data_IF_135494708168
#
_entry.id   IF_135494708168
#
_cell.length_a   1.000
_cell.length_b   1.000
_cell.length_c   1.000
_cell.angle_alpha   90.00
_cell.angle_beta   90.00
_cell.angle_gamma   90.00
#
_symmetry.space_group_name_H-M   'P 1'
#
loop_
_entity.id
_entity.type
_entity.pdbx_description
1 polymer ?
#
# COMPACT_ATOMS: atom_id res chain seq x y z
N UNK A 1 -1.91 6.49 14.57
CA UNK A 1 -1.48 7.14 13.47
C UNK A 1 -2.20 8.61 12.87
N UNK A 2 -0.85 9.14 12.85
CA UNK A 2 -0.90 10.63 12.77
C UNK A 2 -1.62 11.02 10.96
N UNK A 3 -2.75 12.15 11.02
CA UNK A 3 -2.84 12.27 9.36
C UNK A 3 -1.56 12.60 8.51
N UNK A 4 -1.22 12.34 7.50
CA UNK A 4 0.15 12.18 6.71
C UNK A 4 1.28 11.37 7.14
N UNK A 5 1.26 10.63 8.00
CA UNK A 5 2.21 9.41 8.13
C UNK A 5 2.63 8.50 7.15
N UNK A 6 3.53 7.70 7.38
CA UNK A 6 4.09 7.11 6.61
C UNK A 6 5.12 5.93 7.58
N UNK A 7 4.03 5.13 7.85
CA UNK A 7 4.12 3.72 8.32
C UNK A 7 4.25 2.79 7.49
N UNK A 8 6.08 1.87 8.11
CA UNK A 8 6.28 0.72 7.71
C UNK A 8 5.39 -0.69 8.47
N UNK A 9 5.04 -1.79 7.97
CA UNK A 9 4.71 -2.50 8.95
C UNK A 9 5.41 -3.90 8.48
N UNK A 10 6.62 -3.88 8.99
CA UNK A 10 7.63 -5.18 9.07
C UNK A 10 6.83 -6.33 10.08
N UNK A 11 7.80 -7.56 9.79
CA UNK A 11 8.43 -9.08 10.31
C UNK A 11 7.78 -10.18 9.70
N UNK A 12 8.36 -10.78 10.28
CA UNK A 12 8.42 -12.25 9.13
C UNK A 12 6.88 -12.60 8.66
N UNK A 13 6.75 -13.87 7.59
CA UNK A 13 5.61 -14.22 7.33
C UNK A 13 5.19 -15.26 8.61
N UNK A 14 3.40 -14.97 8.32
CA UNK A 14 2.37 -15.56 9.36
C UNK A 14 2.37 -14.82 10.63
N UNK A 15 2.87 -13.98 10.40
CA UNK A 15 2.88 -12.72 12.01
C UNK A 15 2.00 -11.98 11.94
N UNK A 16 0.51 -11.55 11.33
CA UNK A 16 -0.44 -10.77 11.58
C UNK A 16 -0.39 -10.22 10.18
N UNK A 17 0.54 -9.48 9.38
CA UNK A 17 0.11 -8.47 8.88
C UNK A 17 -0.83 -8.08 7.68
N UNK A 18 -1.28 -9.19 7.03
CA UNK A 18 -2.14 -9.26 6.30
C UNK A 18 -3.21 -9.49 7.19
N UNK A 19 -3.62 -9.87 7.98
CA UNK A 19 -4.92 -9.67 9.14
C UNK A 19 -5.07 -8.09 9.28
N UNK A 20 -3.89 -7.94 9.71
CA UNK A 20 -3.85 -6.18 9.73
C UNK A 20 -4.63 -5.68 8.80
N UNK A 21 -4.19 -6.07 7.48
CA UNK A 21 -4.82 -5.15 6.29
C UNK A 21 -5.85 -5.63 6.09
N UNK A 22 -6.42 -6.37 6.23
CA UNK A 22 -7.75 -6.89 5.99
C UNK A 22 -8.68 -6.07 7.36
N UNK A 23 -8.29 -6.40 8.70
CA UNK A 23 -9.24 -5.45 9.31
C UNK A 23 -9.52 -3.93 9.13
N UNK A 24 -8.61 -3.39 9.17
CA UNK A 24 -8.13 -2.47 8.07
C UNK A 24 -8.94 -2.05 6.95
N UNK A 25 -9.30 -2.92 6.01
CA UNK A 25 -10.11 -2.75 5.02
C UNK A 25 -11.63 -3.20 5.51
N UNK A 26 -11.90 -2.93 6.84
CA UNK A 26 -13.02 -3.89 7.29
C UNK A 26 -13.62 -5.21 6.80
N UNK A 27 -12.50 -6.58 6.42
CA UNK A 27 -12.68 -7.78 5.34
C UNK A 27 -12.65 -8.87 6.48
N UNK A 28 -12.38 -8.34 7.91
CA UNK A 28 -11.56 -9.39 9.29
C UNK A 28 -12.40 -8.28 10.26
N UNK A 29 -13.26 -9.18 11.36
CA UNK A 29 -13.75 -8.31 12.40
C UNK A 29 -12.56 -8.41 13.62
N UNK A 30 -12.68 -7.70 14.63
CA UNK A 30 -11.82 -7.67 15.73
C UNK A 30 -12.32 -8.61 16.39
N UNK A 31 -11.53 -8.96 17.47
CA UNK A 31 -11.81 -9.94 18.56
C UNK A 31 -12.14 -9.56 20.08
N UNK A 32 -11.32 -8.21 19.93
CA UNK A 32 -11.80 -6.93 20.98
C UNK A 32 -11.23 -6.12 19.97
N UNK A 33 -11.52 -4.60 21.16
CA UNK A 33 -11.57 -3.55 20.56
C UNK A 33 -12.41 -2.53 19.49
N UNK A 34 -11.87 -1.84 18.48
CA UNK A 34 -12.60 -0.67 17.56
C UNK A 34 -10.94 -0.20 16.99
N UNK A 35 -11.32 -0.47 15.44
CA UNK A 35 -10.26 0.16 14.37
C UNK A 35 -11.44 1.13 14.11
N UNK A 36 -10.56 2.49 13.47
CA UNK A 36 -11.09 3.61 13.14
C UNK A 36 -10.37 4.42 12.50
N UNK A 37 -10.72 4.73 11.41
CA UNK A 37 -10.48 5.82 9.97
C UNK A 37 -10.80 6.97 10.81
N UNK A 38 -10.23 8.80 10.55
CA UNK A 38 -10.50 9.73 11.18
C UNK A 38 -11.72 9.64 12.14
N UNK A 39 -11.92 8.96 13.36
CA UNK A 39 -12.60 8.75 14.15
C UNK A 39 -13.94 7.85 13.65
N UNK A 40 -14.15 7.47 12.05
CA UNK A 40 -15.51 6.53 12.11
C UNK A 40 -14.65 5.27 11.87
N UNK A 41 -15.85 4.48 12.88
CA UNK A 41 -15.83 2.79 12.03
C UNK A 41 -15.34 2.47 10.57
N UNK A 42 -14.36 1.55 10.61
CA UNK A 42 -14.24 0.55 9.63
C UNK A 42 -15.21 0.08 9.01
N UNK A 43 -15.29 0.36 7.78
CA UNK A 43 -16.95 -0.59 7.12
C UNK A 43 -15.70 -1.11 5.84
N UNK A 44 -16.59 -2.23 5.60
CA UNK A 44 -15.78 -3.02 4.17
C UNK A 44 -16.01 -1.72 3.06
N UNK A 45 -14.96 -1.42 2.32
CA UNK A 45 -14.87 -0.82 1.01
C UNK A 45 -15.19 0.52 1.41
N UNK A 46 -14.68 1.19 2.48
CA UNK A 46 -14.76 2.34 2.90
C UNK A 46 -14.43 2.91 1.79
N UNK A 47 -14.79 4.18 0.94
CA UNK A 47 -13.75 4.81 -0.28
C UNK A 47 -12.20 5.99 0.28
N UNK A 48 -12.59 6.13 1.17
CA UNK A 48 -11.56 6.53 1.72
C UNK A 48 -10.65 5.77 2.50
N UNK A 49 -10.19 4.80 2.14
CA UNK A 49 -9.44 3.59 2.04
C UNK A 49 -9.10 3.07 1.03
N UNK A 50 -7.82 3.23 0.30
CA UNK A 50 -7.46 2.63 -1.46
C UNK A 50 -6.62 1.80 -0.68
N UNK A 51 -6.58 1.00 -1.32
CA UNK A 51 -5.65 -0.53 -1.14
C UNK A 51 -4.98 -0.92 -2.56
N UNK A 52 -3.53 -1.03 -2.49
CA UNK A 52 -2.72 -1.87 -3.08
C UNK A 52 -2.43 -3.40 -3.10
N UNK A 53 -2.65 -4.36 -3.45
CA UNK A 53 -2.84 -5.83 -3.08
C UNK A 53 -1.17 -6.11 -3.80
N UNK A 54 -1.00 -7.16 -2.79
CA UNK A 54 0.35 -7.92 -3.48
C UNK A 54 0.38 -7.90 -4.79
N UNK A 55 1.78 -8.06 -5.41
CA UNK A 55 1.88 -8.24 -6.76
C UNK A 55 0.99 -9.38 -7.31
N UNK A 56 0.34 -9.51 -7.82
CA UNK A 56 0.13 -10.70 -9.11
C UNK A 56 -0.21 -10.62 -10.17
N UNK A 57 0.76 -11.61 -11.22
CA UNK A 57 0.91 -11.07 -12.91
C UNK A 57 -0.83 -11.03 -13.04
N UNK A 58 -1.09 -10.61 -13.86
CA UNK A 58 -2.43 -10.48 -15.13
C UNK A 58 -2.22 -11.30 -16.04
N UNK A 59 -3.12 -12.59 -16.75
CA UNK A 59 -3.09 -13.59 -17.38
C UNK A 59 -2.92 -11.75 -18.50
N UNK A 60 -2.54 -12.47 -19.51
CA UNK A 60 -1.71 -12.00 -20.92
C UNK A 60 -3.46 -11.99 -22.08
N UNK A 61 -4.54 -12.49 -21.64
CA UNK A 61 -5.22 -12.48 -22.32
C UNK A 61 -6.40 -12.04 -21.70
N UNK A 62 -6.33 -11.07 -20.91
CA UNK A 62 -7.09 -10.09 -20.31
C UNK A 62 -7.22 -8.87 -21.25
N UNK A 63 -8.33 -8.76 -21.36
CA UNK A 63 -8.93 -7.48 -22.44
C UNK A 63 -8.90 -6.06 -21.74
N UNK A 64 -8.81 -6.36 -20.08
CA UNK A 64 -9.31 -4.86 -19.64
C UNK A 64 -7.87 -3.79 -20.09
N UNK A 65 -8.16 -2.74 -20.06
CA UNK A 65 -7.13 -1.49 -20.41
C UNK A 65 -6.81 -0.96 -18.61
N UNK A 66 -5.77 0.03 -18.92
CA UNK A 66 -5.47 0.36 -17.47
C UNK A 66 -5.78 1.33 -17.10
N UNK A 67 -6.82 1.99 -18.15
CA UNK A 67 -7.65 2.77 -17.38
C UNK A 67 -9.32 2.41 -16.95
N UNK A 68 -9.53 1.13 -17.97
CA UNK A 68 -10.84 0.58 -17.03
C UNK A 68 -10.36 -0.34 -15.55
N UNK A 69 -9.28 -1.06 -15.35
CA UNK A 69 -8.55 -1.27 -14.34
C UNK A 69 -8.66 -0.09 -13.44
N UNK A 70 -8.34 1.20 -13.22
CA UNK A 70 -8.67 2.19 -12.27
C UNK A 70 -10.06 2.72 -12.55
N UNK A 71 -11.04 2.78 -13.30
CA UNK A 71 -12.13 2.68 -12.88
C UNK A 71 -12.96 1.48 -11.92
N UNK A 72 -12.14 0.50 -11.99
CA UNK A 72 -12.89 -0.61 -11.07
C UNK A 72 -12.37 -0.23 -9.72
N UNK A 73 -12.27 0.99 -9.53
CA UNK A 73 -11.52 1.23 -8.03
C UNK A 73 -12.84 2.52 -7.61
N UNK A 74 -13.13 3.01 -8.26
CA UNK A 74 -14.71 3.83 -7.87
C UNK A 74 -15.89 2.50 -8.29
N UNK A 75 -16.06 1.77 -9.12
CA UNK A 75 -17.28 0.83 -9.88
C UNK A 75 -17.65 -0.45 -8.92
N UNK A 76 -15.88 -1.41 -8.89
CA UNK A 76 -16.06 -2.35 -7.95
C UNK A 76 -17.44 -2.54 -6.93
N UNK A 77 -17.70 -2.28 -6.37
CA UNK A 77 -18.85 -2.27 -5.10
C UNK A 77 -20.27 -1.94 -5.75
N UNK A 78 -20.46 -1.44 -6.78
CA UNK A 78 -21.63 -0.95 -7.81
C UNK A 78 -21.85 -2.40 -8.76
N UNK A 79 -23.10 -3.18 -7.96
CA UNK A 79 -23.69 -4.23 -9.09
C UNK A 79 -24.97 -3.42 -10.06
N UNK A 80 -24.95 -3.86 -11.22
CA UNK A 80 -25.71 -3.79 -11.84
C UNK A 80 -25.62 -2.20 -13.09
N UNK A 81 -26.41 -2.40 -14.03
CA UNK A 81 -26.50 -1.54 -15.17
C UNK A 81 -27.23 -0.17 -15.32
N UNK A 82 -27.11 0.40 -14.12
CA UNK A 82 -27.78 1.87 -14.02
C UNK A 82 -27.59 3.07 -14.96
N UNK A 83 -28.12 3.59 -15.70
CA UNK A 83 -27.87 4.59 -16.98
C UNK A 83 -27.44 5.20 -15.93
N UNK A 84 -26.01 5.54 -16.13
CA UNK A 84 -25.25 6.77 -15.83
C UNK A 84 -25.76 7.86 -16.17
N UNK A 85 -25.98 8.98 -15.45
CA UNK A 85 -26.18 10.78 -16.12
C UNK A 85 -24.84 11.11 -16.85
N UNK A 86 -24.95 11.92 -17.69
CA UNK A 86 -24.05 12.38 -18.71
C UNK A 86 -22.36 12.83 -17.69
N UNK A 87 -23.16 13.98 -16.78
CA UNK A 87 -22.44 14.48 -15.97
C UNK A 87 -21.40 13.09 -15.06
N UNK A 88 -22.69 12.38 -14.31
CA UNK A 88 -21.64 11.01 -13.54
C UNK A 88 -20.27 10.49 -14.45
N UNK A 89 -20.75 10.40 -15.63
CA UNK A 89 -19.74 9.77 -16.58
C UNK A 89 -18.26 10.50 -16.77
N UNK A 90 -18.61 11.67 -16.75
CA UNK A 90 -17.68 13.22 -17.12
C UNK A 90 -16.75 13.07 -15.95
N UNK A 91 -17.14 13.19 -14.72
CA UNK A 91 -16.75 13.43 -13.48
C UNK A 91 -15.77 11.62 -13.22
N UNK A 92 -16.26 10.77 -13.47
CA UNK A 92 -15.71 9.52 -13.22
C UNK A 92 -14.57 9.21 -14.61
N UNK A 93 -14.63 9.71 -15.46
CA UNK A 93 -13.74 10.07 -16.75
C UNK A 93 -12.58 10.80 -15.95
N UNK A 94 -13.11 11.69 -15.45
CA UNK A 94 -12.16 12.42 -14.79
C UNK A 94 -11.44 12.48 -13.79
N UNK A 95 -11.74 11.95 -12.77
CA UNK A 95 -10.80 11.15 -11.48
C UNK A 95 -10.33 9.80 -12.45
N UNK A 96 -10.34 9.52 -12.94
CA UNK A 96 -9.51 8.28 -13.44
C UNK A 96 -8.12 9.16 -14.45
N UNK A 97 -8.52 9.64 -14.89
CA UNK A 97 -7.69 10.76 -15.88
C UNK A 97 -6.52 11.35 -14.59
N UNK A 98 -6.93 12.02 -13.75
CA UNK A 98 -6.09 12.62 -12.34
C UNK A 98 -5.64 11.81 -11.96
N UNK A 99 -6.16 10.59 -11.71
CA UNK A 99 -5.33 9.02 -10.98
C UNK A 99 -3.87 8.64 -11.83
N UNK A 100 -4.74 8.28 -12.55
CA UNK A 100 -3.37 8.09 -13.95
C UNK A 100 -2.31 9.16 -13.61
N UNK A 101 -2.17 10.21 -14.01
CA UNK A 101 -1.66 11.60 -13.99
C UNK A 101 -0.93 10.97 -12.51
N UNK A 102 -1.67 11.31 -11.40
CA UNK A 102 -0.45 11.03 -10.02
C UNK A 102 0.57 10.00 -9.89
N UNK A 103 0.12 9.07 -10.94
CA UNK A 103 1.28 7.66 -11.38
C UNK A 103 2.29 8.19 -12.39
N UNK A 104 2.38 9.04 -13.36
CA UNK A 104 3.03 9.24 -14.49
C UNK A 104 2.05 8.16 -15.87
N UNK A 105 1.15 7.79 -15.16
CA UNK A 105 0.64 6.40 -16.22
C UNK A 105 0.07 6.57 -17.71
N UNK A 106 -0.61 8.30 -17.73
CA UNK A 106 -1.55 8.75 -18.91
C UNK A 106 -1.37 7.79 -20.19
N UNK A 107 0.09 7.67 -20.46
CA UNK A 107 0.15 6.63 -21.48
C UNK A 107 -0.17 4.88 -21.58
N UNK A 108 -0.49 4.82 -20.06
CA UNK A 108 -0.77 3.68 -20.01
C UNK A 108 -2.52 3.40 -20.06
N UNK A 109 -2.97 4.10 -20.40
CA UNK A 109 -4.27 4.51 -20.15
C UNK A 109 -5.32 3.33 -21.13
N UNK A 110 -4.53 3.01 -22.42
CA UNK A 110 -5.39 1.98 -23.16
C UNK A 110 -4.51 0.86 -23.69
N UNK A 111 -3.24 0.45 -23.06
CA UNK A 111 -2.59 -0.27 -22.72
C UNK A 111 -3.22 -1.81 -22.30
N UNK A 112 -3.41 -2.45 -22.74
CA UNK A 112 -3.43 -3.87 -22.26
C UNK A 112 -3.03 -4.38 -20.79
N UNK A 113 -3.87 -4.15 -19.93
CA UNK A 113 -3.38 -4.81 -18.33
C UNK A 113 -2.19 -5.97 -18.54
N UNK A 114 -2.84 -7.14 -19.35
CA UNK A 114 -2.18 -8.14 -19.50
C UNK A 114 -0.81 -7.94 -20.26
N UNK A 115 -0.31 -6.69 -21.06
CA UNK A 115 0.55 -6.88 -21.21
C UNK A 115 1.76 -5.77 -20.67
N UNK A 116 1.33 -5.23 -19.68
CA UNK A 116 2.34 -4.39 -18.76
C UNK A 116 3.54 -4.95 -18.68
N UNK A 117 4.38 -3.95 -18.45
CA UNK A 117 5.75 -4.74 -17.28
C UNK A 117 5.01 -4.59 -15.79
N UNK A 118 5.72 -5.43 -14.72
CA UNK A 118 5.38 -5.12 -13.67
C UNK A 118 5.34 -3.86 -13.03
N UNK A 119 6.21 -2.47 -13.24
CA UNK A 119 6.40 -1.88 -12.72
C UNK A 119 5.02 -0.89 -13.47
N UNK A 120 4.99 -1.01 -14.77
CA UNK A 120 3.39 -0.52 -15.03
C UNK A 120 2.44 -0.79 -14.39
N UNK A 121 1.87 -1.75 -14.67
CA UNK A 121 1.03 -2.48 -13.65
C UNK A 121 0.93 -2.42 -12.48
N UNK A 122 1.96 -2.22 -11.42
CA UNK A 122 2.04 -1.94 -10.11
C UNK A 122 1.71 0.05 -10.06
N UNK A 123 1.65 0.96 -11.07
CA UNK A 123 1.82 2.33 -11.12
C UNK A 123 0.36 2.48 -11.23
N UNK A 124 -0.54 1.69 -12.46
CA UNK A 124 -1.61 1.43 -12.64
C UNK A 124 -2.53 0.91 -11.41
N UNK A 125 -2.43 0.03 -10.91
CA UNK A 125 -2.78 -0.40 -9.50
C UNK A 125 -2.61 0.65 -8.44
N UNK A 126 -1.82 1.38 -8.24
CA UNK A 126 -1.93 2.54 -7.37
C UNK A 126 -2.88 3.67 -7.87
N UNK A 127 -2.88 3.85 -9.25
CA UNK A 127 -3.89 4.74 -9.53
C UNK A 127 -5.38 4.13 -8.90
N UNK A 128 -5.33 3.07 -9.44
CA UNK A 128 -6.32 2.34 -9.17
C UNK A 128 -7.15 2.40 -7.56
N UNK A 129 -6.10 2.53 -6.66
CA UNK A 129 -5.96 3.19 -5.00
C UNK A 129 -6.70 3.97 -4.72
N UNK A 130 -5.98 5.28 -5.74
CA UNK A 130 -6.14 6.45 -5.66
C UNK A 130 -7.00 7.15 -6.20
N UNK A 131 -8.17 6.44 -7.02
CA UNK A 131 -9.30 7.21 -8.06
C UNK A 131 -10.39 7.85 -7.14
N UNK A 132 -10.43 7.40 -6.04
CA UNK A 132 -11.46 7.75 -4.86
C UNK A 132 -10.52 8.89 -3.87
N UNK A 133 -9.40 9.67 -4.24
CA UNK A 133 -9.30 10.18 -3.39
C UNK A 133 -9.02 10.22 -2.06
N UNK A 134 -8.27 8.64 -1.35
CA UNK A 134 -8.58 8.31 -0.24
C UNK A 134 -7.47 9.12 0.71
N UNK A 135 -8.05 8.85 2.20
CA UNK A 135 -7.57 9.59 3.37
C UNK A 135 -6.39 8.71 3.56
N UNK A 136 -6.18 7.41 3.92
CA UNK A 136 -5.53 6.08 4.19
C UNK A 136 -5.47 5.38 2.97
N UNK A 137 -4.00 4.64 2.26
CA UNK A 137 -3.55 4.19 1.42
C UNK A 137 -2.55 2.96 2.29
N UNK A 138 -3.33 2.12 2.02
CA UNK A 138 -2.91 0.34 2.41
C UNK A 138 -2.09 -0.27 1.19
N UNK A 139 -0.81 -0.61 1.37
CA UNK A 139 -0.01 -1.14 0.77
C UNK A 139 0.42 -2.64 0.90
N UNK A 140 -0.05 -3.93 0.35
CA UNK A 140 0.89 -4.79 0.37
C UNK A 140 1.76 -5.36 -0.28
N UNK A 141 3.26 -5.57 0.02
CA UNK A 141 4.59 -5.34 -0.51
C UNK A 141 4.33 -4.74 -1.86
N UNK A 142 3.98 -3.16 -1.67
CA UNK A 142 3.45 -2.45 -3.32
C UNK A 142 5.17 -3.41 -4.25
N UNK A 143 6.53 -2.79 -3.84
CA UNK A 143 7.51 -3.14 -4.46
C UNK A 143 7.96 -4.19 -4.49
N UNK A 144 7.38 -5.57 -4.42
CA UNK A 144 7.92 -6.59 -4.53
C UNK A 144 8.13 -7.32 -5.70
N UNK A 145 8.75 -7.46 -6.40
CA UNK A 145 9.54 -8.11 -7.98
C UNK A 145 9.82 -6.98 -8.67
N UNK A 146 9.81 -5.78 -8.03
CA UNK A 146 10.41 -4.69 -9.09
C UNK A 146 11.83 -4.48 -9.03
N UNK A 147 12.39 -4.05 -10.01
CA UNK A 147 13.60 -3.84 -10.32
C UNK A 147 13.81 -2.56 -9.55
N UNK A 148 15.17 -2.07 -9.11
CA UNK A 148 15.39 -0.86 -8.25
C UNK A 148 15.15 0.65 -8.78
N UNK A 149 14.89 0.45 -9.97
CA UNK A 149 14.22 1.91 -10.61
C UNK A 149 12.97 2.08 -10.28
N UNK A 150 12.48 1.28 -11.17
CA UNK A 150 10.58 0.80 -10.46
C UNK A 150 10.25 0.61 -9.12
N UNK A 151 11.00 0.22 -8.52
CA UNK A 151 10.91 0.48 -6.53
C UNK A 151 10.63 1.66 -6.16
N UNK A 152 12.42 2.31 -6.34
CA UNK A 152 12.39 3.84 -6.41
C UNK A 152 11.29 4.68 -6.78
N UNK A 153 10.49 4.75 -7.76
CA UNK A 153 9.51 5.24 -8.76
C UNK A 153 8.59 4.97 -7.90
N UNK A 154 7.95 3.63 -7.27
CA UNK A 154 6.71 3.74 -7.26
C UNK A 154 6.60 4.31 -5.50
N UNK A 155 7.96 3.91 -4.76
CA UNK A 155 8.41 4.37 -3.60
C UNK A 155 7.87 6.12 -3.66
N UNK A 156 8.71 7.05 -4.50
CA UNK A 156 8.50 8.46 -4.63
C UNK A 156 7.08 8.39 -4.99
N UNK A 157 6.26 8.16 -6.01
CA UNK A 157 4.69 8.35 -6.06
C UNK A 157 4.23 8.02 -5.01
N UNK A 158 4.47 7.11 -3.91
CA UNK A 158 4.05 7.18 -2.54
C UNK A 158 3.78 8.42 -1.71
N UNK A 159 4.84 8.90 -1.69
CA UNK A 159 5.24 9.74 -0.97
C UNK A 159 4.85 11.11 -1.69
N UNK A 160 5.02 11.62 -2.74
CA UNK A 160 4.43 12.18 -3.36
C UNK A 160 2.40 12.79 -2.97
N UNK A 161 2.38 11.22 -3.06
CA UNK A 161 0.64 11.54 -2.97
C UNK A 161 0.42 11.79 -1.26
N UNK A 162 1.28 11.82 -0.44
CA UNK A 162 1.47 11.44 1.05
C UNK A 162 1.47 12.61 1.47
N UNK A 163 2.60 13.60 0.88
CA UNK A 163 3.18 14.69 1.11
C UNK A 163 1.90 15.67 0.16
N UNK A 164 1.74 15.79 -1.04
CA UNK A 164 0.57 16.55 -1.36
C UNK A 164 -0.98 16.66 -0.99
N UNK A 165 -1.68 15.81 -0.77
CA UNK A 165 -2.89 15.00 -0.43
C UNK A 165 -3.12 14.95 1.11
N UNK A 166 -1.72 15.24 2.07
CA UNK A 166 -2.04 14.35 3.74
C UNK A 166 -2.36 13.13 3.63
N UNK A 167 -2.46 12.15 2.64
CA UNK A 167 -2.76 10.90 2.60
C UNK A 167 -1.99 10.39 4.18
N UNK A 168 -2.37 9.46 4.61
CA UNK A 168 -1.41 8.74 5.49
C UNK A 168 -1.31 7.10 4.65
N UNK A 169 -0.23 6.60 4.73
CA UNK A 169 0.26 5.66 4.21
C UNK A 169 0.79 4.66 5.28
N UNK A 170 0.00 3.14 5.17
CA UNK A 170 0.92 2.56 5.46
C UNK A 170 1.30 1.08 4.75
N UNK A 171 2.29 0.64 4.65
CA UNK A 171 2.74 -0.32 3.63
C UNK A 171 3.31 -1.50 4.45
N UNK A 172 2.84 -2.26 4.29
CA UNK A 172 3.53 -3.77 4.59
C UNK A 172 4.31 -4.72 3.65
N UNK A 173 5.38 -4.69 4.44
CA UNK A 173 6.87 -5.23 3.68
C UNK A 173 7.73 -6.20 4.18
N UNK A 174 8.99 -7.17 4.04
CA UNK A 174 9.44 -7.17 4.51
C UNK A 174 10.86 -6.83 4.25
N UNK A 175 11.15 -5.72 3.24
CA UNK A 175 11.91 -5.23 2.64
C UNK A 175 12.21 -3.76 3.23
N UNK A 176 12.78 -3.04 4.09
CA UNK A 176 12.39 -1.82 4.47
C UNK A 176 13.31 -0.50 3.74
N UNK A 177 14.50 -0.88 3.09
CA UNK A 177 15.78 -0.25 2.67
C UNK A 177 15.10 0.93 1.58
N UNK A 178 14.46 0.13 0.53
CA UNK A 178 13.79 0.70 -0.25
C UNK A 178 12.82 2.18 0.03
N UNK A 179 12.49 2.04 0.82
CA UNK A 179 11.41 2.97 2.13
C UNK A 179 12.21 4.05 2.50
N UNK A 180 13.31 3.95 3.57
CA UNK A 180 13.71 4.63 4.86
C UNK A 180 13.70 5.65 4.48
N UNK A 181 14.29 6.65 3.21
CA UNK A 181 13.56 7.92 3.13
C UNK A 181 12.48 8.44 3.09
N UNK A 182 11.78 8.04 3.41
CA UNK A 182 10.18 8.08 3.20
C UNK A 182 9.47 7.94 4.39
N UNK A 183 10.05 6.67 5.69
CA UNK A 183 9.07 5.85 6.76
C UNK A 183 9.65 6.86 7.76
N UNK A 184 8.06 7.44 8.41
CA UNK A 184 8.33 8.45 9.43
C UNK A 184 8.42 7.40 10.71
N UNK A 185 7.38 6.01 10.82
CA UNK A 185 7.49 5.14 11.63
C UNK A 185 7.45 3.82 11.15
N UNK A 186 7.97 2.57 12.34
CA UNK A 186 8.19 1.54 12.12
C UNK A 186 6.72 0.77 13.06
N UNK A 187 6.14 -0.10 12.05
CA UNK A 187 5.06 -0.96 13.19
C UNK A 187 5.84 -2.40 13.15
N UNK A 188 6.89 -2.99 13.38
CA UNK A 188 7.13 -4.54 13.71
C UNK A 188 7.08 -5.52 14.47
N UNK A 189 5.68 -6.62 13.86
CA UNK A 189 5.36 -7.37 14.24
C UNK A 189 5.94 -8.85 14.14
N UNK A 190 5.80 -9.37 15.79
CA UNK A 190 6.47 -10.60 15.81
C UNK A 190 5.61 -11.65 16.61
N UNK A 191 5.15 -12.74 16.16
CA UNK A 191 3.77 -13.94 17.29
C UNK A 191 3.34 -13.09 18.24
N UNK A 192 2.40 -11.92 17.77
CA UNK A 192 1.47 -11.26 18.43
C UNK A 192 1.82 -10.11 19.12
N UNK A 193 3.40 -9.93 19.01
CA UNK A 193 4.21 -9.20 19.70
C UNK A 193 4.20 -8.13 18.16
N UNK A 194 4.81 -6.50 19.29
CA UNK A 194 4.71 -5.49 18.29
C UNK A 194 6.31 -4.47 19.17
N UNK A 195 6.63 -3.62 18.06
CA UNK A 195 7.18 -2.93 18.00
C UNK A 195 6.70 -1.48 17.18
N UNK A 196 6.49 -0.10 18.17
CA UNK A 196 6.28 1.11 16.88
C UNK A 196 6.95 2.18 17.18
N UNK A 197 7.62 2.71 16.76
CA UNK A 197 8.97 3.86 17.27
C UNK A 197 8.87 4.01 15.64
N UNK A 198 10.32 5.25 15.69
CA UNK A 198 11.20 5.51 14.51
C UNK A 198 12.06 4.20 14.59
N UNK A 199 12.68 4.74 12.46
CA UNK A 199 13.32 3.53 12.41
C UNK A 199 14.28 3.50 13.49
N UNK A 200 15.40 4.16 13.96
CA UNK A 200 16.21 4.47 14.33
C UNK A 200 15.75 3.60 15.99
N UNK A 201 14.72 3.66 16.38
CA UNK A 201 14.59 3.36 17.76
C UNK A 201 13.92 1.88 17.73
N UNK A 202 13.13 1.28 16.76
CA UNK A 202 12.78 0.30 16.17
C UNK A 202 13.99 -0.88 15.81
N UNK A 203 14.96 -0.39 14.98
CA UNK A 203 15.83 -1.42 14.35
C UNK A 203 17.04 -1.53 14.69
N UNK A 204 17.07 -1.84 16.15
CA UNK A 204 17.96 -2.10 16.93
C UNK A 204 18.04 -3.25 17.31
N UNK A 205 19.45 -4.17 17.76
CA UNK A 205 19.75 -5.27 18.28
C UNK A 205 19.03 -5.81 19.31
N UNK A 206 19.06 -5.22 19.71
CA UNK A 206 18.42 -5.45 21.84
C UNK A 206 17.27 -5.35 21.67
N UNK A 207 16.17 -4.05 20.50
CA UNK A 207 15.14 -4.36 20.42
C UNK A 207 14.31 -5.61 20.15
N UNK A 208 15.05 -5.59 18.73
CA UNK A 208 14.72 -6.81 18.08
C UNK A 208 14.71 -8.27 18.25
N UNK A 209 16.15 -8.62 19.03
CA UNK A 209 16.46 -9.53 19.82
C UNK A 209 15.24 -10.13 21.06
N UNK A 210 14.85 -9.02 21.97
CA UNK A 210 13.66 -9.07 22.76
C UNK A 210 12.28 -9.19 22.26
N UNK A 211 11.69 -8.51 21.00
CA UNK A 211 11.26 -8.80 20.61
C UNK A 211 10.68 -10.44 19.91
N UNK A 212 12.16 -10.69 18.88
CA UNK A 212 11.53 -12.47 18.38
C UNK A 212 11.86 -13.25 19.65
N UNK A 213 12.50 -13.12 21.13
CA UNK A 213 13.30 -13.76 21.96
C UNK A 213 14.36 -14.85 21.13
N UNK A 214 15.24 -14.52 20.46
CA UNK A 214 16.04 -15.01 19.68
C UNK A 214 17.35 -14.11 19.61
N UNK A 215 18.44 -14.88 19.29
CA UNK A 215 19.66 -13.57 18.93
C UNK A 215 19.32 -13.47 17.43
N UNK A 216 19.13 -11.95 17.76
CA UNK A 216 19.21 -11.33 16.13
C UNK A 216 20.20 -10.20 16.44
N UNK A 217 20.60 -10.05 15.22
CA UNK A 217 22.02 -8.50 14.69
C UNK A 217 21.67 -8.01 13.74
N UNK A 218 21.13 -6.57 14.23
CA UNK A 218 20.66 -5.66 12.90
C UNK A 218 22.16 -4.83 12.78
N UNK A 219 22.28 -4.45 11.42
CA UNK A 219 23.65 -4.35 11.02
C UNK A 219 23.11 -2.78 10.42
N UNK A 220 23.57 -1.76 10.86
CA UNK A 220 23.31 -0.61 9.74
C UNK A 220 24.67 -0.44 9.12
N UNK A 221 24.46 -0.21 7.82
CA UNK A 221 26.30 -0.36 6.62
C UNK A 221 25.26 0.92 5.66
N UNK A 222 26.34 1.84 5.90
CA UNK A 222 25.56 3.42 5.41
C UNK A 222 24.44 3.22 5.95
N UNK A 223 23.53 4.12 4.48
CA UNK A 223 21.64 4.39 5.34
C UNK A 223 20.59 2.85 4.82
N UNK A 224 21.53 1.79 5.02
CA UNK A 224 20.44 0.48 4.94
C UNK A 224 20.72 -0.38 5.53
N UNK A 225 19.15 -1.10 6.61
CA UNK A 225 19.35 -1.76 7.78
C UNK A 225 19.59 -3.51 7.02
N UNK A 226 20.45 -4.33 7.79
CA UNK A 226 20.46 -5.70 7.24
C UNK A 226 19.95 -6.53 8.86
N UNK A 227 19.44 -6.88 8.68
CA UNK A 227 18.62 -8.06 10.07
C UNK A 227 18.90 -9.03 10.03
N UNK A 228 19.84 -9.79 10.40
CA UNK A 228 20.11 -11.36 10.54
C UNK A 228 20.15 -12.07 12.34
N UNK A 229 19.19 -12.96 11.57
CA UNK A 229 19.27 -13.88 12.84
C UNK A 229 19.88 -15.16 12.89
N UNK A 230 20.53 -15.59 14.24
CA UNK A 230 21.19 -16.57 13.98
C UNK A 230 19.99 -17.72 14.54
N UNK A 231 20.07 -18.84 13.83
CA UNK A 231 18.49 -19.99 13.81
C UNK A 231 18.48 -20.53 14.97
#
# INVERSE_FOLDING_TARGET
>A
MSAGEFIAVLGPNGTGKTSLLKVLLGQLELSAGVARVEGKRITAGSPRIGYVPQHRPIDREVLLRGRDLVRLGIDGRRWGALPLRSADRARRREAVFTALQQVNGEQLADVRVGVMSGGELQRIRIAQALVNDPTLLLCDEPLLTLDPANAKLVSTLIDRRRREAGTTVLVVTHEINPLLPYVDRVLYLVDGRFLIGTVEQVMTTERLSTLYQANIRVVKVEDHYIVVGEP
#
